data_IF_881756858229
#
_entry.id   IF_881756858229
#
_cell.length_a   1.000
_cell.length_b   1.000
_cell.length_c   1.000
_cell.angle_alpha   90.00
_cell.angle_beta   90.00
_cell.angle_gamma   90.00
#
_symmetry.space_group_name_H-M   'P 1'
#
loop_
_entity.id
_entity.type
_entity.pdbx_description
1 polymer ?
#
# COMPACT_ATOMS: atom_id res chain seq x y z
N UNK A 1 7.21 -2.36 25.28
CA UNK A 1 6.64 -3.21 26.09
C UNK A 1 6.65 -3.60 27.12
N UNK A 2 8.01 -4.12 27.32
CA UNK A 2 8.56 -4.46 28.44
C UNK A 2 8.78 -3.70 29.51
N UNK A 3 9.56 -2.52 29.03
CA UNK A 3 9.56 -1.12 29.89
C UNK A 3 8.46 -0.93 30.79
N UNK A 4 7.00 -1.21 30.21
CA UNK A 4 5.89 -0.26 30.44
C UNK A 4 5.24 -1.67 31.19
N UNK A 5 5.44 -3.15 30.92
CA UNK A 5 4.80 -3.64 32.31
C UNK A 5 5.96 -3.69 33.10
N UNK A 6 7.22 -3.46 33.26
CA UNK A 6 8.00 -3.55 34.37
C UNK A 6 6.85 -2.58 34.93
N UNK A 7 7.20 -1.50 34.59
CA UNK A 7 6.32 0.04 35.37
C UNK A 7 5.28 -0.40 35.70
N UNK A 8 4.25 -1.11 35.40
CA UNK A 8 2.83 -1.92 35.74
C UNK A 8 3.19 -2.61 36.98
N UNK A 9 3.84 -3.29 37.28
CA UNK A 9 4.11 -4.38 37.79
C UNK A 9 4.26 -3.72 39.28
N UNK A 10 5.22 -2.85 39.03
CA UNK A 10 5.77 -1.92 40.06
C UNK A 10 4.78 -1.48 41.08
N UNK A 11 3.72 -0.52 40.21
CA UNK A 11 2.56 0.02 40.84
C UNK A 11 1.45 -0.92 41.23
N UNK A 12 1.39 -1.64 41.01
CA UNK A 12 -0.05 -3.16 40.88
C UNK A 12 -0.09 -3.21 42.68
N UNK A 13 0.14 -2.51 43.43
CA UNK A 13 -0.15 -2.62 44.82
C UNK A 13 -1.01 -1.27 45.38
N UNK A 14 -0.54 -0.11 44.51
CA UNK A 14 -0.32 1.15 44.73
C UNK A 14 -2.10 2.12 44.31
N UNK A 15 -1.74 1.43 43.27
CA UNK A 15 -2.81 1.72 41.73
C UNK A 15 -3.65 0.92 41.59
N UNK A 16 -5.32 0.98 41.22
CA UNK A 16 -5.93 0.41 41.01
C UNK A 16 -6.23 0.03 39.31
N UNK A 17 -5.91 0.95 39.24
CA UNK A 17 -5.85 1.41 37.08
C UNK A 17 -4.79 0.40 36.45
N UNK A 18 -3.86 0.57 37.50
CA UNK A 18 -2.23 -0.17 37.16
C UNK A 18 -2.47 -1.66 37.32
N UNK A 19 -2.91 -1.62 38.09
CA UNK A 19 -3.26 -3.57 38.53
C UNK A 19 -4.25 -3.69 37.33
N UNK A 20 -5.44 -3.29 36.96
CA UNK A 20 -6.71 -3.42 36.15
C UNK A 20 -6.01 -3.41 34.30
N UNK A 21 -4.52 -2.76 34.64
CA UNK A 21 -4.06 -2.68 33.33
C UNK A 21 -3.51 -4.07 32.93
N UNK A 22 -2.69 -4.23 34.28
CA UNK A 22 -1.68 -5.38 33.95
C UNK A 22 -2.48 -6.72 34.42
N UNK A 23 -3.55 -6.97 34.82
CA UNK A 23 -4.64 -8.12 34.29
C UNK A 23 -4.78 -8.11 33.07
N UNK A 24 -4.79 -7.13 32.21
CA UNK A 24 -5.44 -7.07 30.81
C UNK A 24 -4.19 -7.66 30.17
N UNK A 25 -3.16 -7.07 30.52
CA UNK A 25 -1.62 -7.28 29.88
C UNK A 25 -0.85 -8.65 30.32
N UNK A 26 -1.56 -9.21 31.32
CA UNK A 26 -0.76 -10.67 31.49
C UNK A 26 -1.49 -11.93 30.62
N UNK A 27 -2.42 -11.49 29.79
CA UNK A 27 -3.46 -12.54 28.93
C UNK A 27 -2.52 -12.54 27.58
N UNK A 28 -1.83 -13.89 27.17
CA UNK A 28 -0.78 -14.54 26.71
C UNK A 28 -1.59 -14.14 25.13
N UNK A 29 -2.87 -13.88 25.11
CA UNK A 29 -3.86 -13.54 23.50
C UNK A 29 -3.16 -11.97 23.40
N UNK A 30 -3.21 -10.68 24.43
CA UNK A 30 -2.95 -9.58 24.33
C UNK A 30 -1.52 -9.29 23.73
N UNK A 31 -0.93 -10.18 24.80
CA UNK A 31 0.96 -10.51 24.34
C UNK A 31 1.07 -9.99 22.64
N UNK A 32 0.50 -11.49 21.83
CA UNK A 32 0.52 -11.85 21.11
C UNK A 32 -0.08 -11.26 20.06
N UNK A 33 -1.32 -10.43 20.43
CA UNK A 33 -1.94 -9.39 19.44
C UNK A 33 -1.26 -8.03 19.40
N UNK A 34 -0.08 -7.83 20.80
CA UNK A 34 0.60 -6.43 19.76
C UNK A 34 1.73 -6.72 19.28
N UNK A 35 2.52 -8.23 19.56
CA UNK A 35 3.80 -8.32 18.69
C UNK A 35 3.08 -8.42 17.28
N UNK A 36 2.03 -9.19 16.84
CA UNK A 36 1.17 -9.22 15.75
C UNK A 36 1.10 -7.50 15.06
N UNK A 37 0.64 -6.71 15.63
CA UNK A 37 0.61 -5.55 15.49
C UNK A 37 1.64 -4.60 15.09
N UNK A 38 2.83 -4.90 16.13
CA UNK A 38 4.01 -4.08 15.88
C UNK A 38 4.65 -4.33 14.65
N UNK A 39 4.68 -6.06 13.93
CA UNK A 39 5.52 -5.77 12.68
C UNK A 39 4.07 -5.65 11.44
N UNK A 40 2.93 -5.84 11.98
CA UNK A 40 1.59 -5.45 10.38
C UNK A 40 1.83 -3.93 10.21
N UNK A 41 1.70 -2.96 11.26
CA UNK A 41 1.23 -1.76 11.18
C UNK A 41 1.97 -0.81 10.79
N UNK A 42 3.82 -1.08 10.87
CA UNK A 42 4.44 -0.32 9.80
C UNK A 42 4.52 -0.81 8.28
N UNK A 43 4.20 -1.84 7.53
CA UNK A 43 4.38 -2.50 6.26
C UNK A 43 2.56 -1.31 6.31
N UNK A 44 1.65 -1.15 6.85
CA UNK A 44 0.38 -0.59 6.05
C UNK A 44 0.87 0.56 6.28
N UNK A 45 1.67 1.58 7.46
CA UNK A 45 1.69 2.90 7.48
C UNK A 45 2.80 3.58 6.14
N UNK A 46 3.89 2.30 6.27
CA UNK A 46 4.31 2.58 4.36
C UNK A 46 3.28 2.67 3.36
N UNK A 47 2.02 2.02 3.25
CA UNK A 47 1.53 2.18 1.75
C UNK A 47 0.69 3.43 2.21
N UNK A 48 -0.02 3.32 3.44
CA UNK A 48 -0.34 5.10 3.64
C UNK A 48 0.35 6.09 3.64
N UNK A 49 1.34 6.13 4.24
CA UNK A 49 1.97 7.40 3.87
C UNK A 49 2.29 7.26 1.98
N UNK A 50 2.35 6.49 1.48
CA UNK A 50 2.26 6.89 -0.31
C UNK A 50 0.97 7.44 -1.05
N UNK A 51 -0.04 7.30 -0.19
CA UNK A 51 -1.10 7.74 -0.60
C UNK A 51 -1.16 8.92 -0.01
N UNK A 52 -0.41 9.49 1.24
CA UNK A 52 -0.75 10.54 1.46
C UNK A 52 0.22 12.09 0.85
N UNK A 53 1.29 11.54 0.37
CA UNK A 53 1.93 12.16 -0.85
C UNK A 53 1.10 13.35 -1.59
N UNK A 54 1.40 14.78 -1.06
CA UNK A 54 1.04 16.23 -1.64
C UNK A 54 1.13 15.34 -3.36
N UNK A 55 2.06 14.97 -4.30
CA UNK A 55 2.39 14.45 -5.38
C UNK A 55 2.68 12.81 -5.63
N UNK A 56 1.24 12.29 -6.38
CA UNK A 56 1.73 10.59 -6.41
C UNK A 56 1.98 9.94 -8.02
N UNK A 57 2.82 9.45 -8.23
CA UNK A 57 3.09 8.91 -9.44
C UNK A 57 2.16 7.68 -9.60
N UNK A 58 1.38 7.47 -9.88
CA UNK A 58 0.19 6.69 -10.93
C UNK A 58 0.96 5.05 -10.54
N UNK A 59 2.07 5.40 -12.36
CA UNK A 59 2.63 4.21 -11.96
C UNK A 59 3.22 3.53 -10.66
N UNK A 60 3.58 4.00 -9.43
CA UNK A 60 4.22 2.80 -8.13
C UNK A 60 3.14 2.84 -7.33
N UNK A 61 1.79 3.03 -7.90
CA UNK A 61 0.46 2.72 -7.01
C UNK A 61 0.33 0.84 -6.80
N UNK A 62 0.18 0.48 -8.09
CA UNK A 62 0.24 -1.18 -7.78
C UNK A 62 1.38 -1.79 -7.64
N UNK A 63 3.00 -1.42 -7.88
CA UNK A 63 3.53 -1.94 -6.95
C UNK A 63 3.81 -2.11 -5.89
N UNK A 64 3.64 -0.83 -5.24
CA UNK A 64 3.32 -0.64 -3.63
C UNK A 64 2.16 -1.37 -3.06
N UNK A 65 1.08 -1.38 -3.72
CA UNK A 65 0.06 -2.45 -2.92
C UNK A 65 0.57 -4.12 -3.12
N UNK A 66 1.09 -4.61 -4.37
CA UNK A 66 1.75 -5.57 -4.50
C UNK A 66 2.69 -6.17 -3.05
N UNK A 67 3.98 -5.15 -3.26
CA UNK A 67 5.29 -5.43 -2.47
C UNK A 67 4.23 -5.38 -1.07
N UNK A 68 3.62 -4.53 -0.63
CA UNK A 68 3.00 -4.65 0.77
C UNK A 68 2.08 -5.80 1.03
N UNK A 69 1.29 -6.47 -0.31
CA UNK A 69 0.71 -7.81 0.01
C UNK A 69 2.06 -9.33 0.31
N UNK A 70 3.04 -9.04 -0.69
CA UNK A 70 3.97 -9.80 -0.36
C UNK A 70 5.02 -9.43 0.92
N UNK A 71 4.98 -8.60 1.67
CA UNK A 71 5.42 -8.11 2.86
C UNK A 71 4.80 -8.91 4.37
N UNK A 72 3.59 -8.91 3.15
CA UNK A 72 2.74 -9.33 4.91
C UNK A 72 2.79 -10.75 4.53
N UNK A 73 2.71 -11.48 3.29
CA UNK A 73 2.86 -12.62 3.32
C UNK A 73 4.00 -13.70 3.71
N UNK A 74 5.28 -13.17 3.38
CA UNK A 74 6.63 -13.12 3.78
C UNK A 74 6.82 -13.21 5.52
N UNK A 75 5.79 -12.13 6.55
CA UNK A 75 5.64 -12.21 7.79
C UNK A 75 4.75 -13.87 8.76
N UNK A 76 3.95 -14.47 7.41
CA UNK A 76 3.53 -15.33 7.36
C UNK A 76 4.01 -16.75 7.33
N UNK A 77 4.79 -16.66 6.43
CA UNK A 77 5.97 -17.74 6.31
C UNK A 77 6.86 -17.76 7.03
N UNK A 78 8.36 -16.60 7.43
CA UNK A 78 8.89 -16.59 8.89
C UNK A 78 7.76 -16.84 9.90
N UNK A 79 6.67 -16.85 9.78
CA UNK A 79 6.31 -16.61 11.54
C UNK A 79 6.67 -15.61 12.59
N UNK A 80 7.18 -14.47 12.17
CA UNK A 80 8.17 -13.65 12.89
C UNK A 80 7.90 -13.29 13.76
N UNK A 81 6.11 -12.35 14.01
CA UNK A 81 5.90 -11.85 15.54
C UNK A 81 5.47 -12.70 16.61
N UNK A 82 5.16 -14.30 15.96
CA UNK A 82 5.46 -15.31 17.33
C UNK A 82 6.61 -15.82 17.33
N UNK A 83 7.65 -16.08 16.87
CA UNK A 83 8.81 -16.29 16.66
C UNK A 83 9.64 -15.06 17.91
N UNK A 84 9.28 -13.67 17.54
CA UNK A 84 9.77 -12.85 18.39
C UNK A 84 9.41 -13.09 19.65
N UNK A 85 7.87 -13.24 19.73
CA UNK A 85 7.29 -13.31 21.17
C UNK A 85 7.86 -14.27 21.96
N UNK A 86 8.10 -15.54 21.56
CA UNK A 86 8.93 -16.92 21.67
C UNK A 86 10.20 -16.76 22.18
N UNK A 87 11.11 -15.54 21.67
CA UNK A 87 12.18 -15.37 21.58
C UNK A 87 12.42 -13.76 23.31
N UNK A 88 11.05 -13.40 23.71
CA UNK A 88 10.80 -12.66 24.43
C UNK A 88 9.98 -13.20 26.05
N UNK A 89 9.67 -14.78 25.75
CA UNK A 89 8.23 -15.15 26.68
C UNK A 89 8.98 -15.23 28.03
N UNK A 90 10.76 -15.54 28.10
CA UNK A 90 11.24 -15.81 29.49
C UNK A 90 11.34 -14.93 29.98
N UNK A 91 11.38 -13.48 29.62
CA UNK A 91 11.59 -12.54 29.88
C UNK A 91 10.20 -11.94 30.85
N UNK A 92 9.16 -11.99 30.34
CA UNK A 92 8.04 -12.13 30.46
C UNK A 92 7.26 -12.96 31.66
N UNK A 93 7.53 -14.49 31.42
CA UNK A 93 7.43 -15.32 32.27
C UNK A 93 8.38 -14.81 33.48
N UNK A 94 9.60 -14.28 33.73
CA UNK A 94 10.24 -13.92 35.05
C UNK A 94 10.05 -12.99 35.92
N UNK A 95 9.30 -12.13 35.20
CA UNK A 95 8.40 -11.08 35.60
C UNK A 95 6.48 -11.43 36.22
N UNK A 96 6.16 -12.67 35.29
CA UNK A 96 4.94 -12.81 35.68
C UNK A 96 4.68 -14.40 35.62
N UNK A 97 4.93 -15.48 36.78
CA UNK A 97 4.80 -16.98 36.30
C UNK A 97 3.58 -17.15 35.78
N UNK A 98 2.66 -16.38 35.07
CA UNK A 98 1.45 -16.56 34.78
C UNK A 98 1.34 -16.43 33.16
N UNK A 99 2.13 -15.74 32.45
CA UNK A 99 2.54 -15.79 31.36
C UNK A 99 3.35 -16.65 30.37
N UNK A 100 3.03 -17.74 30.27
CA UNK A 100 3.47 -18.75 29.86
C UNK A 100 2.71 -19.22 28.18
N UNK A 101 3.83 -19.31 27.14
CA UNK A 101 3.39 -19.78 25.99
C UNK A 101 3.64 -21.46 25.75
N UNK A 102 2.63 -21.52 25.70
CA UNK A 102 2.43 -23.65 25.57
C UNK A 102 2.16 -23.94 23.61
N UNK A 103 2.36 -24.70 23.42
CA UNK A 103 2.44 -24.90 22.35
C UNK A 103 1.03 -24.95 21.61
N UNK A 104 -0.20 -24.87 22.26
CA UNK A 104 -1.43 -25.10 22.19
C UNK A 104 -1.63 -23.53 21.91
N UNK A 105 -0.76 -22.89 22.91
CA UNK A 105 -1.51 -20.91 22.95
C UNK A 105 -0.51 -20.47 21.72
N UNK A 106 0.54 -21.01 21.67
CA UNK A 106 1.46 -21.09 20.04
C UNK A 106 0.54 -20.93 18.31
N UNK A 107 0.28 -22.31 18.61
CA UNK A 107 -0.71 -22.46 17.55
C UNK A 107 -1.99 -21.88 17.25
N UNK A 108 -2.96 -21.40 18.48
CA UNK A 108 -4.21 -20.57 18.35
C UNK A 108 -3.49 -19.19 17.84
N UNK A 109 -2.11 -18.78 18.33
CA UNK A 109 -1.81 -17.29 17.76
C UNK A 109 -1.45 -17.32 16.08
N UNK A 110 -0.22 -18.34 15.92
CA UNK A 110 0.02 -18.57 15.05
C UNK A 110 -1.46 -18.39 13.52
N UNK A 111 -2.17 -19.29 14.38
CA UNK A 111 -3.70 -19.29 13.62
C UNK A 111 -4.53 -17.96 13.14
N UNK A 112 -4.75 -17.65 14.44
CA UNK A 112 -4.86 -15.99 14.47
C UNK A 112 -4.39 -14.83 13.70
N UNK A 113 -2.97 -15.30 13.40
CA UNK A 113 -2.28 -14.33 12.99
C UNK A 113 -2.79 -14.74 11.53
N UNK A 114 -2.16 -15.48 10.88
CA UNK A 114 -2.79 -16.28 9.77
C UNK A 114 -4.19 -15.60 9.22
N UNK A 115 -4.76 -16.08 9.49
CA UNK A 115 -6.32 -15.32 9.47
C UNK A 115 -6.47 -13.87 9.31
N UNK A 116 -5.72 -13.13 10.31
CA UNK A 116 -5.79 -11.75 10.29
C UNK A 116 -5.02 -11.40 8.94
N UNK A 117 -3.98 -11.85 9.00
CA UNK A 117 -3.13 -11.27 7.72
C UNK A 117 -3.83 -11.45 5.98
N UNK A 118 -4.79 -12.57 6.22
CA UNK A 118 -4.96 -13.05 5.00
C UNK A 118 -6.49 -12.49 5.08
N UNK A 119 -7.09 -11.52 5.93
CA UNK A 119 -8.41 -11.05 5.99
C UNK A 119 -7.96 -9.41 5.54
N UNK A 120 -6.76 -9.16 6.02
CA UNK A 120 -6.19 -7.85 5.32
C UNK A 120 -5.85 -7.41 4.01
N UNK A 121 -5.00 -8.73 3.64
CA UNK A 121 -4.94 -8.36 2.18
C UNK A 121 -6.10 -8.79 1.34
N UNK A 122 -7.44 -9.52 1.80
CA UNK A 122 -8.42 -9.21 1.11
C UNK A 122 -9.14 -8.16 1.30
N UNK A 123 -9.02 -6.97 2.92
CA UNK A 123 -9.74 -5.72 2.70
C UNK A 123 -8.88 -4.36 1.50
N UNK A 124 -7.19 -4.97 1.66
CA UNK A 124 -6.30 -4.43 0.07
C UNK A 124 -7.06 -4.20 -1.16
N UNK A 125 -7.19 -5.92 -1.66
CA UNK A 125 -7.69 -6.25 -2.86
C UNK A 125 -9.33 -5.66 -2.77
N UNK A 126 -10.38 -5.85 -1.89
CA UNK A 126 -11.19 -5.03 -2.29
C UNK A 126 -11.50 -3.65 -2.16
N UNK A 127 -10.27 -2.82 -1.51
CA UNK A 127 -10.55 -1.22 -1.57
C UNK A 127 -10.03 -0.87 -2.82
N UNK A 128 -9.05 -1.33 -3.74
CA UNK A 128 -8.47 -1.32 -5.11
C UNK A 128 -9.25 -1.90 -5.87
N UNK A 129 -9.81 -2.60 -6.00
CA UNK A 129 -10.86 -3.32 -7.22
C UNK A 129 -11.68 -2.51 -8.08
N UNK A 130 -11.79 -1.58 -7.74
CA UNK A 130 -12.73 -0.95 -8.30
C UNK A 130 -12.58 0.44 -9.03
N UNK A 131 -10.93 0.40 -8.49
CA UNK A 131 -10.20 1.83 -8.80
C UNK A 131 -8.68 1.56 -9.45
N UNK A 132 -7.94 0.13 -8.94
CA UNK A 132 -6.77 -0.28 -9.44
C UNK A 132 -6.27 0.28 -11.00
N UNK A 133 -7.47 -0.58 -11.97
CA UNK A 133 -7.04 -0.38 -13.04
C UNK A 133 -6.98 1.04 -13.92
N UNK A 134 -8.13 1.82 -13.28
CA UNK A 134 -8.16 3.36 -13.48
C UNK A 134 -6.89 3.76 -13.10
N UNK A 135 -6.50 3.95 -11.39
CA UNK A 135 -5.01 4.56 -11.29
C UNK A 135 -4.31 4.05 -11.90
N UNK A 136 -4.08 2.76 -12.27
CA UNK A 136 -2.93 2.41 -13.21
C UNK A 136 -3.08 2.96 -14.63
N UNK A 137 -3.98 3.19 -14.75
CA UNK A 137 -4.10 3.86 -16.19
C UNK A 137 -4.43 5.01 -16.47
N UNK A 138 -3.65 5.87 -15.31
CA UNK A 138 -3.20 7.17 -15.56
C UNK A 138 -1.38 7.38 -15.42
N UNK A 139 -1.10 6.26 -15.45
CA UNK A 139 0.53 6.08 -15.94
C UNK A 139 1.15 6.56 -17.66
N UNK A 140 0.31 6.23 -18.00
CA UNK A 140 0.43 6.62 -19.15
C UNK A 140 1.08 7.75 -19.54
N UNK A 141 0.64 9.00 -18.69
CA UNK A 141 0.63 10.37 -19.06
C UNK A 141 2.01 10.94 -18.42
N UNK A 142 2.76 9.76 -17.46
CA UNK A 142 4.09 9.90 -17.35
C UNK A 142 5.45 9.97 -18.67
N UNK A 143 5.37 11.01 -19.10
CA UNK A 143 5.97 10.95 -20.44
C UNK A 143 7.57 10.11 -20.25
N UNK A 144 8.26 9.95 -18.87
CA UNK A 144 9.56 8.90 -18.99
C UNK A 144 9.03 7.51 -19.41
N UNK A 145 7.92 7.27 -19.03
CA UNK A 145 7.38 6.01 -19.68
C UNK A 145 6.97 5.69 -21.21
N UNK A 146 6.69 7.06 -21.68
CA UNK A 146 6.24 7.03 -23.42
C UNK A 146 7.54 6.31 -24.17
N UNK A 147 7.46 5.34 -24.91
CA UNK A 147 8.60 5.17 -25.86
C UNK A 147 8.46 6.10 -26.90
N UNK A 148 10.01 5.70 -27.76
CA UNK A 148 10.03 6.82 -28.58
C UNK A 148 9.37 6.80 -29.61
N UNK A 149 9.32 7.49 -30.85
CA UNK A 149 8.29 7.71 -32.03
C UNK A 149 8.61 6.41 -32.96
N UNK A 150 10.81 5.55 -32.83
CA UNK A 150 10.73 4.49 -33.60
C UNK A 150 11.12 3.41 -32.92
N UNK A 151 10.73 3.31 -31.61
CA UNK A 151 10.41 2.17 -30.32
C UNK A 151 8.84 1.06 -31.09
N UNK A 152 9.64 0.17 -30.95
CA UNK A 152 8.72 -0.93 -30.76
C UNK A 152 7.43 -0.84 -29.60
N UNK A 153 6.27 -0.30 -29.90
CA UNK A 153 4.80 -0.37 -28.95
C UNK A 153 4.83 0.97 -29.02
N UNK A 154 5.61 2.04 -29.23
CA UNK A 154 4.87 3.34 -29.59
C UNK A 154 3.50 3.80 -29.59
N UNK A 155 3.55 3.22 -31.15
CA UNK A 155 1.84 3.38 -31.88
C UNK A 155 0.79 2.76 -31.14
N UNK A 156 0.87 1.68 -30.56
CA UNK A 156 0.09 0.94 -29.69
C UNK A 156 -0.43 1.64 -27.99
N UNK A 157 1.15 2.15 -27.45
CA UNK A 157 1.35 2.61 -26.20
C UNK A 157 -0.05 3.06 -25.80
N UNK A 158 -0.73 3.58 -24.70
CA UNK A 158 -1.66 3.57 -23.78
C UNK A 158 -2.95 3.36 -24.32
N UNK A 159 -3.06 2.64 -25.82
CA UNK A 159 -4.72 2.23 -26.29
C UNK A 159 -5.37 1.98 -25.18
N UNK A 160 -4.90 0.55 -24.24
CA UNK A 160 -5.53 -0.16 -23.17
C UNK A 160 -5.90 1.17 -22.00
N UNK A 161 -5.24 1.89 -21.86
CA UNK A 161 -5.15 2.46 -21.01
C UNK A 161 -6.30 3.85 -20.84
N UNK A 162 -6.27 4.40 -22.15
CA UNK A 162 -6.96 5.66 -22.47
C UNK A 162 -8.99 4.79 -22.98
N UNK A 163 -8.82 3.35 -23.26
CA UNK A 163 -10.23 2.50 -23.33
C UNK A 163 -10.43 2.66 -21.74
N UNK A 164 -9.89 2.14 -20.44
CA UNK A 164 -10.42 2.07 -19.34
C UNK A 164 -10.71 3.52 -18.82
N UNK A 165 -10.10 4.32 -18.80
CA UNK A 165 -10.59 5.76 -18.48
C UNK A 165 -11.62 6.47 -19.07
N UNK A 166 -11.93 6.33 -19.93
CA UNK A 166 -13.40 6.77 -21.07
C UNK A 166 -14.29 5.64 -20.25
N UNK A 167 -14.30 4.75 -20.47
CA UNK A 167 -15.32 3.85 -19.46
C UNK A 167 -15.71 4.45 -18.07
N UNK A 168 -14.64 4.66 -17.70
CA UNK A 168 -14.55 5.28 -16.26
C UNK A 168 -15.59 6.72 -16.19
N UNK A 169 -15.04 7.35 -17.31
CA UNK A 169 -15.20 8.99 -17.36
C UNK A 169 -16.78 9.56 -18.04
N UNK A 170 -16.95 8.54 -18.91
CA UNK A 170 -17.93 8.78 -19.88
C UNK A 170 -19.33 7.79 -19.49
N UNK A 171 -19.59 8.21 -18.85
CA UNK A 171 -20.83 7.43 -18.06
C UNK A 171 -21.82 7.55 -18.86
N UNK A 172 -22.39 8.04 -19.98
CA UNK A 172 -23.42 8.79 -20.75
C UNK A 172 -24.60 7.40 -20.94
N UNK A 173 -25.79 7.38 -21.00
CA UNK A 173 -27.04 6.66 -20.75
C UNK A 173 -27.15 6.50 -22.36
N UNK A 174 -26.92 6.91 -22.93
CA UNK A 174 -26.91 7.15 -25.03
C UNK A 174 -25.16 6.21 -25.36
N UNK A 175 -25.37 5.28 -25.53
CA UNK A 175 -24.30 4.28 -26.44
C UNK A 175 -23.32 4.86 -26.94
N UNK A 176 -24.42 5.15 -28.00
CA UNK A 176 -23.83 5.89 -29.30
C UNK A 176 -22.95 7.62 -28.96
N UNK A 177 -23.43 7.98 -27.87
CA UNK A 177 -22.74 9.46 -27.64
C UNK A 177 -21.48 9.07 -26.84
N UNK A 178 -21.61 7.81 -26.27
CA UNK A 178 -20.71 6.85 -24.86
C UNK A 178 -19.32 6.79 -26.11
N UNK A 179 -19.69 5.91 -27.22
CA UNK A 179 -18.91 5.35 -28.41
C UNK A 179 -17.98 6.68 -28.86
N UNK A 180 -18.47 7.56 -29.50
CA UNK A 180 -17.95 8.81 -30.03
C UNK A 180 -17.13 9.99 -29.23
N UNK A 181 -17.67 9.72 -27.88
CA UNK A 181 -16.40 10.51 -27.15
C UNK A 181 -15.10 9.12 -26.93
N UNK A 182 -15.45 8.25 -26.60
CA UNK A 182 -14.36 7.69 -26.18
C UNK A 182 -13.17 7.50 -27.68
N UNK A 183 -14.15 7.16 -28.97
CA UNK A 183 -13.10 7.42 -29.81
C UNK A 183 -12.32 8.71 -30.42
N UNK A 184 -12.83 9.75 -30.00
CA UNK A 184 -12.27 11.17 -29.59
C UNK A 184 -11.23 11.26 -28.86
N UNK A 185 -11.97 10.72 -27.59
CA UNK A 185 -10.24 10.65 -26.31
C UNK A 185 -9.26 9.59 -27.19
N UNK A 186 -9.59 8.44 -27.88
CA UNK A 186 -8.16 7.64 -28.10
C UNK A 186 -7.48 8.30 -29.59
N UNK A 187 -8.10 9.26 -30.32
CA UNK A 187 -7.94 10.22 -31.05
C UNK A 187 -7.12 11.26 -30.64
N UNK A 188 -7.48 11.72 -29.85
CA UNK A 188 -6.49 13.03 -28.99
C UNK A 188 -5.39 12.39 -28.47
N UNK A 189 -5.38 11.37 -27.70
CA UNK A 189 -4.43 10.88 -27.55
C UNK A 189 -3.47 9.69 -28.05
N UNK A 190 -3.75 10.02 -29.53
CA UNK A 190 -2.57 9.33 -30.44
C UNK A 190 -1.78 10.70 -31.05
N UNK A 191 -3.07 11.62 -31.28
CA UNK A 191 -2.50 12.53 -31.53
C UNK A 191 -1.15 13.17 -30.34
N UNK A 192 -1.52 13.32 -29.32
CA UNK A 192 -1.01 13.64 -27.94
C UNK A 192 0.45 12.96 -27.85
N UNK A 193 0.79 12.39 -27.96
CA UNK A 193 1.90 11.10 -27.67
C UNK A 193 3.55 11.33 -28.90
N UNK A 194 2.78 12.37 -29.86
CA UNK A 194 3.75 12.67 -30.82
C UNK A 194 3.99 14.35 -29.95
N UNK A 195 3.32 14.66 -29.76
CA UNK A 195 3.48 16.25 -29.50
C UNK A 195 4.33 16.51 -27.87
N UNK A 196 4.17 15.00 -26.95
CA UNK A 196 4.99 14.48 -25.83
C UNK A 196 6.13 14.54 -26.13
N UNK A 197 6.55 13.25 -27.31
CA UNK A 197 7.79 13.30 -27.96
C UNK A 197 8.90 14.52 -28.68
N UNK A 198 7.56 15.11 -29.62
CA UNK A 198 9.09 16.01 -30.20
C UNK A 198 8.70 17.28 -29.61
N UNK A 199 8.10 17.68 -28.52
CA UNK A 199 8.34 18.90 -28.33
C UNK A 199 8.55 18.63 -26.32
N UNK A 200 7.37 18.57 -25.61
CA UNK A 200 7.26 18.60 -24.33
C UNK A 200 8.98 17.96 -23.33
N UNK A 201 8.89 16.54 -24.05
CA UNK A 201 9.91 15.86 -23.33
C UNK A 201 11.16 16.64 -23.48
N UNK A 202 11.61 17.35 -24.29
CA UNK A 202 12.67 17.93 -24.61
C UNK A 202 12.67 19.45 -23.88
N UNK A 203 11.81 19.96 -23.44
CA UNK A 203 11.51 20.97 -22.12
C UNK A 203 11.46 20.54 -20.74
N UNK A 204 11.41 19.21 -20.68
CA UNK A 204 10.76 18.45 -19.39
C UNK A 204 11.97 18.94 -17.87
N UNK A 205 12.26 19.70 -17.08
CA UNK A 205 13.35 19.71 -16.09
C UNK A 205 14.07 18.58 -15.82
N UNK A 206 15.09 18.77 -15.37
CA UNK A 206 16.08 17.89 -15.50
C UNK A 206 16.52 17.19 -13.96
N UNK A 207 15.51 18.25 -12.87
CA UNK A 207 15.57 17.43 -11.64
C UNK A 207 14.35 16.97 -11.91
N UNK A 208 13.14 16.74 -12.40
CA UNK A 208 12.15 16.60 -12.26
C UNK A 208 12.37 14.43 -13.44
N UNK A 209 13.12 14.88 -14.23
CA UNK A 209 14.11 13.55 -14.73
C UNK A 209 14.96 12.29 -13.97
N UNK A 210 15.20 13.29 -13.06
CA UNK A 210 16.94 12.33 -12.04
C UNK A 210 15.87 12.22 -10.67
N UNK A 211 14.28 12.73 -10.75
CA UNK A 211 13.62 12.20 -10.01
C UNK A 211 13.74 12.83 -8.48
N UNK A 212 14.26 14.02 -8.50
CA UNK A 212 14.40 15.03 -7.63
C UNK A 212 13.50 16.21 -6.91
N UNK A 213 12.84 16.39 -7.93
CA UNK A 213 11.42 17.10 -8.11
C UNK A 213 10.21 16.53 -7.50
N UNK A 214 9.62 18.12 -6.59
CA UNK A 214 8.11 17.79 -5.74
C UNK A 214 7.19 17.26 -6.33
N UNK A 215 7.06 17.66 -7.71
CA UNK A 215 5.83 17.38 -8.99
C UNK A 215 6.45 15.90 -9.45
N UNK A 216 5.23 15.03 -10.13
CA UNK A 216 5.40 13.81 -10.27
C UNK A 216 5.55 14.40 -12.45
N UNK A 217 6.30 13.86 -13.35
CA UNK A 217 6.33 13.85 -14.55
C UNK A 217 4.48 14.08 -15.02
N UNK A 218 3.68 13.04 -14.37
CA UNK A 218 2.19 13.06 -14.61
C UNK A 218 1.79 14.87 -14.30
N UNK A 219 2.29 14.73 -13.20
CA UNK A 219 1.48 16.49 -12.85
C UNK A 219 2.24 17.66 -13.53
N UNK A 220 3.11 17.79 -13.75
CA UNK A 220 3.91 18.23 -14.97
C UNK A 220 3.44 18.38 -16.05
N UNK A 221 3.30 17.31 -16.74
CA UNK A 221 2.45 16.92 -18.24
C UNK A 221 1.29 17.37 -18.13
N UNK A 222 0.23 17.52 -17.13
CA UNK A 222 -1.05 18.08 -17.12
C UNK A 222 -0.80 19.53 -17.11
N UNK A 223 0.17 20.19 -15.95
CA UNK A 223 0.15 21.67 -16.24
C UNK A 223 0.36 22.27 -17.66
N UNK A 224 1.28 21.66 -18.68
CA UNK A 224 1.34 21.51 -20.23
C UNK A 224 0.19 22.14 -21.30
N UNK A 225 -0.85 21.22 -20.47
CA UNK A 225 -2.39 21.12 -21.38
C UNK A 225 -3.18 21.76 -20.84
N UNK A 226 -2.87 22.28 -20.08
CA UNK A 226 -3.55 24.44 -19.78
C UNK A 226 -3.37 25.14 -20.21
#
# INVERSE_FOLDING_TARGET
>A
MKLFFLHLSKLEKDDAAACGLLKKMKGLKFLGAIYILNDILPILADLSRLFQKDSLNFSVICPAINMTKDKLKQLIEEDKPIESLRNDIDSFTNMCAEIRLTMKNSDELTSLFKKYVDALIKNIDRRFEDCGEVLSSFAIFDPALLPKTDETGFKEYGEDSIKVLGEHFYQDNEEEKKNQKAEKLLTEWQGLKYQINDNLKKIMPQDLKDGKSKITATEWLLKQLV
#
